data_IF_432869837331
#
_entry.id   IF_432869837331
#
_cell.length_a   1.000
_cell.length_b   1.000
_cell.length_c   1.000
_cell.angle_alpha   90.00
_cell.angle_beta   90.00
_cell.angle_gamma   90.00
#
_symmetry.space_group_name_H-M   'P 1'
#
loop_
_entity.id
_entity.type
_entity.pdbx_description
1 polymer ?
#
# COMPACT_ATOMS: atom_id res chain seq x y z
N UNK A 1 -12.45 11.14 -10.70
CA UNK A 1 -12.21 10.14 -11.47
C UNK A 1 -10.26 11.25 -10.86
N UNK A 2 -9.38 10.58 -11.03
CA UNK A 2 -8.27 11.02 -11.35
C UNK A 2 -7.03 10.34 -12.24
N UNK A 3 -6.72 11.65 -13.42
CA UNK A 3 -6.08 10.99 -14.40
C UNK A 3 -5.16 11.81 -14.58
N UNK A 4 -3.90 10.54 -14.41
CA UNK A 4 -2.33 11.37 -14.72
C UNK A 4 -1.62 10.81 -15.77
N UNK A 5 -2.66 9.70 -17.11
CA UNK A 5 -2.13 9.24 -17.95
C UNK A 5 -1.34 10.38 -18.94
N UNK A 6 -0.13 10.01 -19.62
CA UNK A 6 0.44 10.74 -20.58
C UNK A 6 1.25 12.00 -19.85
N UNK A 7 1.74 11.97 -18.93
CA UNK A 7 2.68 12.57 -18.26
C UNK A 7 4.31 12.31 -18.20
N UNK A 8 5.31 13.08 -17.41
CA UNK A 8 6.46 12.47 -17.52
C UNK A 8 6.95 12.23 -16.14
N UNK A 9 6.01 11.67 -15.25
CA UNK A 9 6.16 11.43 -13.82
C UNK A 9 7.26 9.87 -14.06
N UNK A 10 8.25 10.34 -13.13
CA UNK A 10 9.25 8.59 -13.05
C UNK A 10 8.79 8.65 -11.53
N UNK A 11 8.29 8.89 -11.05
CA UNK A 11 7.82 8.54 -9.25
C UNK A 11 6.64 9.60 -9.10
N UNK A 12 5.99 9.15 -7.73
CA UNK A 12 4.95 9.96 -7.29
C UNK A 12 5.71 10.85 -6.37
N UNK A 13 5.39 12.33 -6.47
CA UNK A 13 6.22 13.17 -5.30
C UNK A 13 5.58 13.32 -3.72
N UNK A 14 5.99 13.46 -2.87
CA UNK A 14 5.49 12.89 -1.34
C UNK A 14 4.57 13.60 -1.20
N UNK A 15 4.24 15.18 -1.31
CA UNK A 15 3.11 15.77 -1.50
C UNK A 15 1.99 14.85 -2.02
N UNK A 16 2.35 14.54 -3.18
CA UNK A 16 0.98 13.49 -3.93
C UNK A 16 0.18 12.51 -2.92
N UNK A 17 1.54 11.60 -2.78
CA UNK A 17 1.13 10.80 -1.66
C UNK A 17 0.62 11.21 -0.47
N UNK A 18 0.82 12.00 0.55
CA UNK A 18 -0.51 13.01 1.36
C UNK A 18 -1.43 13.35 1.12
N UNK A 19 -2.13 13.61 -0.26
CA UNK A 19 -3.27 13.71 -0.79
C UNK A 19 -4.05 12.43 -1.07
N UNK A 20 -3.36 11.50 -1.75
CA UNK A 20 -3.64 9.92 -2.42
C UNK A 20 -4.01 8.78 -1.32
N UNK A 21 -2.96 8.91 -0.35
CA UNK A 21 -3.02 7.85 0.69
C UNK A 21 -3.82 8.01 1.98
N UNK A 22 -4.74 9.15 2.06
CA UNK A 22 -5.64 9.06 2.54
C UNK A 22 -6.97 8.88 2.74
N UNK A 23 -7.14 7.68 3.47
CA UNK A 23 -8.60 6.84 3.33
C UNK A 23 -9.71 7.80 3.18
N UNK A 24 -9.95 8.90 3.26
CA UNK A 24 -11.36 9.87 3.38
C UNK A 24 -11.48 10.13 1.53
N UNK A 25 -10.34 9.62 0.93
CA UNK A 25 -10.30 9.94 -0.48
C UNK A 25 -10.43 8.41 -1.27
N UNK A 26 -11.68 7.75 -1.28
CA UNK A 26 -12.12 6.26 -2.38
C UNK A 26 -11.83 7.13 -3.41
N UNK A 27 -11.18 6.26 -4.20
CA UNK A 27 -11.15 6.68 -5.28
C UNK A 27 -12.22 6.05 -6.71
N UNK A 28 -13.71 6.73 -6.02
CA UNK A 28 -14.50 6.12 -6.17
C UNK A 28 -15.15 5.52 -8.12
N UNK A 29 -14.59 7.07 -8.80
CA UNK A 29 -14.78 6.94 -9.88
C UNK A 29 -13.23 5.89 -10.66
N UNK A 30 -12.39 6.06 -9.95
CA UNK A 30 -11.13 5.33 -10.29
C UNK A 30 -10.04 6.17 -10.73
N UNK A 31 -8.99 5.32 -11.05
CA UNK A 31 -7.69 6.82 -11.86
C UNK A 31 -6.92 6.11 -12.78
N UNK A 32 -5.97 6.31 -13.31
CA UNK A 32 -5.32 6.24 -14.55
C UNK A 32 -4.21 6.93 -14.38
N UNK A 33 -2.94 5.78 -14.58
CA UNK A 33 -1.60 6.07 -14.49
C UNK A 33 -0.44 5.63 -15.62
N UNK A 34 -0.99 5.38 -16.70
CA UNK A 34 -0.73 4.86 -18.01
C UNK A 34 0.51 5.98 -18.81
N UNK A 35 1.27 5.19 -19.56
CA UNK A 35 1.83 6.29 -20.35
C UNK A 35 2.97 7.09 -19.75
N UNK A 36 3.54 7.13 -18.32
CA UNK A 36 4.31 7.35 -17.67
C UNK A 36 5.73 6.76 -17.57
N UNK A 37 6.82 7.46 -17.32
CA UNK A 37 8.07 6.78 -17.43
C UNK A 37 8.53 5.99 -15.65
N UNK A 38 7.30 5.49 -15.49
CA UNK A 38 7.83 5.07 -13.84
C UNK A 38 9.16 4.61 -13.88
N UNK A 39 10.27 4.66 -13.02
CA UNK A 39 10.92 3.93 -11.91
C UNK A 39 10.62 3.22 -11.21
N UNK A 40 10.28 1.77 -11.52
CA UNK A 40 10.14 0.83 -10.46
C UNK A 40 11.02 0.54 -9.54
N UNK A 41 11.52 1.33 -8.44
CA UNK A 41 12.77 1.44 -7.67
C UNK A 41 12.05 1.39 -6.19
N UNK A 42 12.21 1.55 -5.32
CA UNK A 42 12.31 1.97 -3.82
C UNK A 42 11.51 2.73 -3.57
N UNK A 43 11.85 3.97 -3.94
CA UNK A 43 11.16 5.25 -4.38
C UNK A 43 9.46 5.24 -4.25
N UNK A 44 9.24 3.94 -4.96
CA UNK A 44 7.85 3.33 -5.13
C UNK A 44 7.04 2.99 -4.02
N UNK A 45 7.47 2.64 -3.12
CA UNK A 45 7.43 1.63 -1.90
C UNK A 45 5.63 2.11 -1.55
N UNK A 46 5.38 3.37 -1.58
CA UNK A 46 4.37 3.88 -0.48
C UNK A 46 3.30 3.35 -1.64
N UNK A 47 3.57 4.12 -2.91
CA UNK A 47 2.63 3.81 -4.47
C UNK A 47 2.17 2.18 -4.73
N UNK A 48 3.60 1.26 -4.28
CA UNK A 48 3.32 -0.04 -4.53
C UNK A 48 2.08 -0.41 -3.31
N UNK A 49 2.14 -0.39 -2.21
CA UNK A 49 1.05 -0.46 -0.98
C UNK A 49 -0.12 0.37 -1.27
N UNK A 50 -0.43 1.78 -1.76
CA UNK A 50 -1.59 2.03 -1.93
C UNK A 50 -2.15 1.43 -3.11
N UNK A 51 -1.25 0.85 -4.30
CA UNK A 51 -1.77 0.65 -5.42
C UNK A 51 -2.72 -1.17 -5.02
N UNK A 52 -1.96 -1.66 -4.02
CA UNK A 52 -2.46 -3.36 -3.87
C UNK A 52 -3.67 -3.22 -3.09
N UNK A 53 -3.82 -2.15 -2.51
CA UNK A 53 -5.56 -1.51 -2.20
C UNK A 53 -6.34 -0.88 -3.01
N UNK A 54 -5.79 -0.48 -4.54
CA UNK A 54 -7.00 0.38 -5.20
C UNK A 54 -6.52 -0.37 -6.57
N UNK A 55 -5.41 -1.50 -7.05
CA UNK A 55 -5.97 -1.92 -8.06
C UNK A 55 -7.07 -2.48 -8.69
N UNK A 56 -8.16 -2.52 -7.86
CA UNK A 56 -9.52 -3.03 -8.70
C UNK A 56 -9.86 -1.11 -9.80
N UNK A 57 -9.81 -0.12 -8.96
CA UNK A 57 -10.05 0.63 -9.70
C UNK A 57 -9.11 1.60 -10.62
N UNK A 58 -8.23 0.84 -10.91
CA UNK A 58 -7.37 1.21 -12.41
C UNK A 58 -7.56 0.98 -13.41
N UNK A 59 -7.57 2.32 -14.52
CA UNK A 59 -7.45 1.96 -15.61
C UNK A 59 -6.08 1.66 -16.25
N UNK A 60 -6.09 1.00 -17.53
CA UNK A 60 -5.16 1.29 -18.46
C UNK A 60 -4.06 0.45 -17.74
N UNK A 61 -4.27 -0.71 -17.18
CA UNK A 61 -3.10 -1.76 -16.33
C UNK A 61 -1.88 -1.83 -17.37
N UNK A 62 -2.32 -2.66 -18.28
CA UNK A 62 -1.09 -2.81 -19.32
C UNK A 62 -0.52 -1.97 -19.95
N UNK A 63 -0.93 -0.45 -19.91
CA UNK A 63 -0.50 0.84 -20.32
C UNK A 63 0.68 1.73 -19.15
N UNK A 64 0.42 0.86 -17.92
CA UNK A 64 0.89 1.16 -17.02
C UNK A 64 2.70 0.39 -16.56
N UNK A 65 3.52 1.05 -17.46
CA UNK A 65 4.45 0.32 -17.16
C UNK A 65 6.03 0.82 -16.52
N UNK A 66 6.76 0.05 -16.21
CA UNK A 66 8.16 0.71 -15.63
C UNK A 66 8.88 1.09 -16.81
N UNK A 67 9.74 2.59 -16.74
CA UNK A 67 10.51 2.59 -17.80
C UNK A 67 11.93 2.25 -17.40
N UNK A 68 12.04 2.59 -16.04
CA UNK A 68 13.31 2.14 -15.56
C UNK A 68 13.17 1.17 -13.88
N UNK A 69 14.03 0.18 -13.63
CA UNK A 69 15.61 0.44 -14.33
C UNK A 69 15.60 -0.64 -14.88
N UNK A 70 16.70 -1.02 -16.15
CA UNK A 70 16.59 -1.73 -17.02
C UNK A 70 15.94 -3.36 -16.31
N UNK A 71 16.09 -3.81 -15.87
CA UNK A 71 16.12 -5.55 -14.97
C UNK A 71 14.35 -5.25 -15.36
N UNK A 72 13.36 -4.21 -15.26
CA UNK A 72 12.48 -4.17 -14.73
C UNK A 72 11.16 -3.72 -16.14
N UNK A 73 12.19 -2.89 -17.31
CA UNK A 73 11.50 -1.99 -18.41
C UNK A 73 11.18 -2.93 -18.61
N UNK A 74 9.48 -1.98 -19.30
CA UNK A 74 8.41 -2.70 -20.06
C UNK A 74 7.66 -3.50 -19.33
N UNK A 75 8.29 -4.18 -17.64
CA UNK A 75 7.16 -4.73 -16.80
C UNK A 75 5.52 -3.96 -16.41
N UNK A 76 4.64 -4.42 -16.28
CA UNK A 76 3.66 -3.78 -16.17
C UNK A 76 3.83 -3.83 -14.64
N UNK A 77 3.35 -2.55 -13.58
CA UNK A 77 3.67 -1.86 -12.52
C UNK A 77 3.18 -2.84 -11.12
N UNK A 78 1.85 -3.41 -11.87
CA UNK A 78 1.36 -3.93 -10.63
C UNK A 78 2.12 -5.67 -10.79
N UNK A 79 2.19 -5.83 -11.64
CA UNK A 79 3.60 -7.19 -12.16
C UNK A 79 4.43 -7.10 -11.06
N UNK A 80 5.09 -6.00 -10.43
CA UNK A 80 6.29 -5.74 -9.79
C UNK A 80 5.78 -5.64 -8.13
N UNK A 81 4.66 -5.24 -8.41
CA UNK A 81 3.78 -4.59 -6.58
C UNK A 81 3.43 -5.98 -6.52
N UNK A 82 3.09 -7.19 -7.25
CA UNK A 82 2.62 -8.51 -6.69
C UNK A 82 3.97 -8.67 -6.71
N UNK A 83 4.85 -8.92 -6.93
CA UNK A 83 6.24 -9.56 -6.79
C UNK A 83 7.17 -8.92 -5.35
N UNK A 84 6.42 -8.16 -4.68
CA UNK A 84 7.44 -7.06 -4.55
C UNK A 84 6.66 -7.61 -2.37
N UNK A 85 5.42 -8.13 -2.94
CA UNK A 85 4.44 -8.19 -2.05
C UNK A 85 4.51 -10.03 -1.37
N UNK A 86 5.02 -10.79 -2.37
CA UNK A 86 6.31 -12.24 -2.10
C UNK A 86 7.19 -12.36 -1.65
N UNK A 87 7.93 -11.04 -1.67
CA UNK A 87 9.37 -10.80 -0.78
C UNK A 87 9.54 -10.66 0.15
N UNK A 88 8.06 -9.53 0.92
CA UNK A 88 7.54 -9.43 2.44
C UNK A 88 7.11 -11.07 2.87
N UNK A 89 7.07 -12.05 2.59
CA UNK A 89 6.61 -13.27 2.95
C UNK A 89 7.48 -14.27 3.77
N UNK A 90 8.69 -13.94 3.28
CA UNK A 90 10.09 -15.07 4.01
C UNK A 90 9.74 -14.88 5.34
N UNK A 91 9.16 -14.78 6.46
CA UNK A 91 9.33 -14.37 7.86
C UNK A 91 8.58 -15.89 8.28
N UNK A 92 8.73 -16.78 7.95
CA UNK A 92 7.61 -18.06 9.06
C UNK A 92 8.61 -18.20 9.76
N UNK A 93 7.92 -17.92 11.08
CA UNK A 93 7.38 -18.70 12.24
C UNK A 93 6.79 -18.36 13.58
N UNK A 94 5.65 -19.23 14.05
CA UNK A 94 5.37 -20.36 15.04
C UNK A 94 3.70 -20.36 15.44
N UNK A 95 3.33 -21.30 15.07
CA UNK A 95 2.11 -21.66 15.70
C UNK A 95 1.86 -21.17 17.66
N UNK A 96 0.59 -21.53 18.04
CA UNK A 96 0.14 -21.76 18.94
C UNK A 96 -1.12 -21.51 19.03
N UNK A 97 -2.65 -21.76 18.25
CA UNK A 97 -2.81 -22.85 19.91
C UNK A 97 -4.77 -21.81 20.07
N UNK A 98 -5.67 -22.68 20.54
CA UNK A 98 -6.69 -22.68 20.08
C UNK A 98 -7.34 -22.29 21.50
N UNK A 99 -9.05 -22.46 21.57
CA UNK A 99 -9.61 -22.13 22.54
C UNK A 99 -10.16 -20.37 22.65
N UNK A 100 -11.44 -19.90 22.60
CA UNK A 100 -12.58 -20.35 22.79
C UNK A 100 -13.48 -19.10 23.88
N UNK A 101 -14.87 -18.93 23.12
CA UNK A 101 -16.25 -18.33 24.10
C UNK A 101 -15.63 -17.12 25.12
N UNK A 102 -16.42 -16.73 25.31
CA UNK A 102 -16.83 -15.86 26.63
C UNK A 102 -17.18 -14.40 26.78
N UNK A 103 -18.37 -13.68 26.06
CA UNK A 103 -18.33 -12.48 27.02
C UNK A 103 -18.62 -12.46 27.71
N UNK A 104 -18.62 -11.42 29.02
CA UNK A 104 -19.24 -11.44 30.13
C UNK A 104 -18.81 -10.32 31.55
N UNK A 105 -19.02 -9.26 31.46
CA UNK A 105 -19.21 -8.23 32.55
C UNK A 105 -18.06 -7.63 33.99
N UNK A 106 -17.89 -6.77 34.08
CA UNK A 106 -17.51 -6.94 35.79
C UNK A 106 -16.20 -4.96 35.52
N UNK A 107 -17.19 -4.02 36.17
CA UNK A 107 -16.62 -3.06 36.73
C UNK A 107 -16.02 -3.62 37.70
N UNK A 108 -14.61 -3.14 38.36
CA UNK A 108 -13.90 -2.87 39.48
C UNK A 108 -12.83 -1.46 39.20
N UNK A 109 -13.15 -0.44 39.96
CA UNK A 109 -11.53 0.43 40.54
C UNK A 109 -11.70 0.05 41.63
N UNK A 110 -10.61 0.35 42.64
CA UNK A 110 -9.87 1.40 42.71
C UNK A 110 -8.44 1.30 42.87
N UNK A 111 -8.31 2.90 43.24
CA UNK A 111 -6.88 2.89 44.39
C UNK A 111 -5.76 3.18 44.15
N UNK A 112 -4.95 4.30 43.43
CA UNK A 112 -3.55 4.29 43.61
C UNK A 112 -2.68 4.40 44.97
N UNK A 113 -1.58 4.13 45.07
CA UNK A 113 -0.50 4.13 46.37
C UNK A 113 0.66 4.66 45.73
N UNK A 114 0.88 5.39 46.07
CA UNK A 114 1.70 6.61 45.57
C UNK A 114 3.25 6.19 46.94
N UNK A 115 4.71 5.66 46.24
CA UNK A 115 5.74 5.43 47.19
C UNK A 115 6.68 6.29 45.95
N UNK A 116 7.30 7.23 46.68
CA UNK A 116 8.59 7.91 46.51
C UNK A 116 9.26 7.89 47.94
N UNK A 117 10.76 7.46 47.38
CA UNK A 117 11.78 8.05 48.29
C UNK A 117 12.03 9.21 49.11
#
# INVERSE_FOLDING_TARGET
MLDLSNNSLSSIPPRLFASLGRPARDMQDGFDLSHNPWVCNEDLRDLYRWLQDNKHKMFSKNDTRCAGPEALKGRRLLDVVDLESLQDGGGGRRGAGGAGGGEGGGLTVPSAGIAVP
#
